data_IF_303539356685
#
_entry.id   IF_303539356685
#
_cell.length_a   1.000
_cell.length_b   1.000
_cell.length_c   1.000
_cell.angle_alpha   90.00
_cell.angle_beta   90.00
_cell.angle_gamma   90.00
#
_symmetry.space_group_name_H-M   'P 1'
#
loop_
_entity.id
_entity.type
_entity.pdbx_description
1 polymer ?
#
# COMPACT_ATOMS: atom_id res chain seq x y z
N UNK A 1 23.02 6.46 36.87
CA UNK A 1 21.63 6.09 36.54
C UNK A 1 21.34 4.99 37.41
N UNK A 2 20.62 4.85 37.73
CA UNK A 2 20.18 3.18 38.32
C UNK A 2 19.30 2.22 37.20
N UNK A 3 19.51 0.46 37.22
CA UNK A 3 19.00 0.42 35.98
C UNK A 3 17.80 0.48 36.05
N UNK A 4 17.18 0.74 37.16
CA UNK A 4 15.18 0.79 37.07
C UNK A 4 15.01 2.30 36.00
N UNK A 5 15.59 3.27 36.62
CA UNK A 5 16.23 4.45 35.74
C UNK A 5 15.90 4.21 34.22
N UNK A 6 16.62 3.95 33.82
CA UNK A 6 17.40 3.26 32.03
C UNK A 6 16.00 2.18 32.00
N UNK A 7 15.45 1.22 32.48
CA UNK A 7 14.23 0.53 32.02
C UNK A 7 13.50 1.00 31.56
N UNK A 8 12.88 2.82 32.96
CA UNK A 8 12.06 3.57 32.77
C UNK A 8 11.78 4.16 31.28
N UNK A 9 13.08 5.00 30.98
CA UNK A 9 13.25 5.99 29.48
C UNK A 9 13.32 4.78 28.89
N UNK A 10 14.03 3.45 28.51
CA UNK A 10 13.54 2.93 27.53
C UNK A 10 11.98 2.59 27.54
N UNK A 11 11.03 2.24 28.28
CA UNK A 11 9.60 2.51 28.31
C UNK A 11 9.24 3.39 27.60
N UNK A 12 9.62 4.28 28.22
CA UNK A 12 9.10 5.85 27.72
C UNK A 12 9.46 6.15 26.05
N UNK A 13 10.79 5.68 26.13
CA UNK A 13 10.93 6.27 24.24
C UNK A 13 10.44 5.05 23.34
N UNK A 14 10.16 4.07 23.83
CA UNK A 14 9.21 3.42 22.99
C UNK A 14 7.66 3.27 22.66
N UNK A 15 7.22 3.99 23.67
CA UNK A 15 5.81 4.23 23.61
C UNK A 15 5.64 5.20 23.34
N UNK A 16 6.69 6.54 23.01
CA UNK A 16 6.63 8.06 22.32
C UNK A 16 6.89 7.38 20.58
N UNK A 17 7.97 6.54 20.64
CA UNK A 17 7.75 5.55 19.47
C UNK A 17 6.49 5.42 18.62
N UNK A 18 6.33 4.65 19.77
CA UNK A 18 5.09 3.39 19.37
C UNK A 18 3.41 5.06 18.50
N UNK A 19 3.23 6.04 19.54
CA UNK A 19 2.57 7.26 19.57
C UNK A 19 2.29 7.93 18.49
N UNK A 20 4.13 8.25 17.87
CA UNK A 20 4.37 8.77 16.95
C UNK A 20 3.77 8.02 15.54
N UNK A 21 4.12 6.67 15.67
CA UNK A 21 3.68 5.84 14.45
C UNK A 21 2.23 6.18 14.21
N UNK A 22 1.55 5.56 15.21
CA UNK A 22 0.08 5.94 15.38
C UNK A 22 -0.46 7.10 14.97
N UNK A 23 0.19 8.54 14.95
CA UNK A 23 -0.57 9.47 14.26
C UNK A 23 0.05 9.92 13.21
N UNK A 24 1.03 9.15 12.99
CA UNK A 24 1.52 8.81 11.03
C UNK A 24 0.51 8.32 10.19
N UNK A 25 0.11 6.93 11.00
CA UNK A 25 -0.58 6.27 9.99
C UNK A 25 -2.16 6.86 10.28
N UNK A 26 -2.10 7.46 11.11
CA UNK A 26 -3.72 8.68 11.14
C UNK A 26 -3.98 8.67 10.10
N UNK A 27 -2.74 10.01 9.69
CA UNK A 27 -2.78 10.83 8.46
C UNK A 27 -2.39 10.28 7.21
N UNK A 28 -2.04 9.25 6.85
CA UNK A 28 -1.65 8.10 5.68
C UNK A 28 -3.07 7.61 6.05
N UNK A 29 -3.83 7.42 6.64
CA UNK A 29 -5.25 6.95 6.95
C UNK A 29 -6.14 8.00 5.69
N UNK A 30 -6.08 9.09 6.34
CA UNK A 30 -6.83 10.30 5.93
C UNK A 30 -6.31 10.97 4.50
N UNK A 31 -5.06 10.69 4.17
CA UNK A 31 -4.52 11.25 2.84
C UNK A 31 -5.21 10.26 1.67
N UNK A 32 -5.25 8.52 2.34
CA UNK A 32 -5.60 7.77 1.35
C UNK A 32 -7.15 7.72 1.24
N UNK A 33 -7.53 8.02 1.96
CA UNK A 33 -9.67 7.88 2.06
C UNK A 33 -9.91 8.85 1.64
N UNK A 34 -9.44 10.22 1.30
CA UNK A 34 -9.32 11.85 0.55
C UNK A 34 -9.59 10.95 -1.13
N UNK A 35 -8.15 10.64 -1.24
CA UNK A 35 -7.59 9.78 -2.99
C UNK A 35 -8.79 8.88 -3.26
N UNK A 36 -9.33 8.10 -2.19
CA UNK A 36 -10.02 6.86 -2.52
C UNK A 36 -11.39 7.32 -2.70
N UNK A 37 -12.24 8.42 -2.28
CA UNK A 37 -13.10 9.54 -1.95
C UNK A 37 -13.17 9.57 -3.47
N UNK A 38 -12.43 10.47 -4.06
CA UNK A 38 -12.24 10.72 -5.55
C UNK A 38 -12.44 9.26 -6.04
N UNK A 39 -11.92 8.45 -6.22
CA UNK A 39 -11.70 6.66 -6.97
C UNK A 39 -13.72 6.63 -6.85
N UNK A 40 -14.06 6.78 -5.51
CA UNK A 40 -15.62 6.35 -5.61
C UNK A 40 -16.37 7.26 -6.33
N UNK A 41 -16.37 8.56 -6.32
CA UNK A 41 -16.72 8.97 -7.39
C UNK A 41 -17.22 9.25 -8.68
N UNK A 42 -15.45 8.37 -8.93
CA UNK A 42 -15.79 8.00 -10.46
C UNK A 42 -15.99 6.40 -11.13
N UNK A 43 -17.13 6.05 -9.93
CA UNK A 43 -17.63 4.49 -10.38
C UNK A 43 -16.46 3.65 -9.89
N UNK A 44 -15.34 3.73 -9.32
CA UNK A 44 -14.55 2.69 -8.95
C UNK A 44 -14.58 2.12 -7.82
N UNK A 45 -15.02 1.26 -7.54
CA UNK A 45 -15.54 0.32 -6.17
C UNK A 45 -14.25 -0.44 -6.29
N UNK A 46 -13.79 -0.09 -4.60
CA UNK A 46 -12.88 -0.67 -3.62
C UNK A 46 -12.93 -1.59 -2.32
N UNK A 47 -12.16 -1.97 -1.95
CA UNK A 47 -12.66 -2.15 -0.30
C UNK A 47 -10.95 -2.86 0.67
N UNK A 48 -11.38 -2.50 1.34
CA UNK A 48 -10.01 -3.00 2.34
C UNK A 48 -10.19 -3.72 3.56
N UNK A 49 -11.29 -5.13 3.33
CA UNK A 49 -12.00 -6.11 4.07
C UNK A 49 -11.25 -7.38 3.77
N UNK A 50 -9.72 -7.71 3.10
CA UNK A 50 -8.84 -8.99 3.80
C UNK A 50 -9.47 -9.78 2.17
N UNK A 51 -8.24 -10.77 1.55
CA UNK A 51 -7.49 -11.53 2.95
C UNK A 51 -6.17 -11.79 2.92
N UNK A 52 -5.41 -11.46 3.65
CA UNK A 52 -4.14 -11.74 4.10
C UNK A 52 -2.75 -10.90 4.67
N UNK A 53 -2.92 -11.21 5.49
CA UNK A 53 -1.97 -10.91 6.50
C UNK A 53 -0.76 -10.40 6.19
N UNK A 54 -0.51 -8.58 6.64
CA UNK A 54 0.56 -7.51 6.39
C UNK A 54 0.21 -6.84 7.73
N UNK A 55 0.16 -7.08 8.63
CA UNK A 55 0.12 -6.38 9.76
C UNK A 55 0.65 -4.63 9.93
N UNK A 56 1.65 -4.36 8.77
CA UNK A 56 1.72 -2.75 8.88
C UNK A 56 1.90 -2.04 7.43
N UNK A 57 0.54 -2.60 6.59
CA UNK A 57 0.58 -2.20 4.92
C UNK A 57 -1.35 -1.92 4.88
N UNK A 58 -1.50 -1.26 3.72
CA UNK A 58 -2.48 -0.93 3.45
C UNK A 58 -2.77 -1.39 2.20
N UNK A 59 -3.58 -2.78 2.11
CA UNK A 59 -4.14 -3.56 1.63
C UNK A 59 -5.66 -3.14 0.57
N UNK A 60 -5.37 -2.76 -0.40
CA UNK A 60 -6.56 -2.51 -1.64
C UNK A 60 -6.81 -3.32 -2.32
N UNK A 61 -7.89 -3.76 -2.48
CA UNK A 61 -8.67 -4.86 -3.89
C UNK A 61 -9.23 -4.32 -4.45
N UNK A 62 -10.58 -4.96 -5.50
CA UNK A 62 -11.53 -4.91 -5.84
C UNK A 62 -11.99 -6.38 -6.40
N UNK A 63 -13.63 -6.01 -5.87
CA UNK A 63 -14.31 -7.03 -6.08
C UNK A 63 -14.64 -7.19 -7.55
N UNK A 64 -15.12 -6.37 -8.37
CA UNK A 64 -14.75 -6.55 -10.12
C UNK A 64 -13.53 -6.71 -10.13
N UNK A 65 -13.42 -7.35 -11.05
CA UNK A 65 -12.07 -7.34 -11.84
C UNK A 65 -11.79 -6.07 -12.74
N UNK A 66 -12.97 -5.32 -13.53
CA UNK A 66 -12.74 -4.50 -14.14
C UNK A 66 -12.30 -2.84 -13.07
N UNK A 67 -13.05 -2.67 -11.93
CA UNK A 67 -12.32 -2.07 -11.03
C UNK A 67 -11.44 -2.24 -10.87
N UNK A 68 -10.73 -3.19 -10.93
CA UNK A 68 -8.87 -3.75 -10.53
C UNK A 68 -7.91 -2.76 -11.41
N UNK A 69 -8.29 -2.77 -12.48
CA UNK A 69 -7.31 -2.26 -13.50
C UNK A 69 -7.55 -1.05 -13.65
N UNK A 70 -9.06 -0.02 -13.25
CA UNK A 70 -9.73 1.10 -13.26
C UNK A 70 -8.61 1.88 -12.20
N UNK A 71 -9.41 1.10 -11.06
CA UNK A 71 -8.19 1.37 -9.59
C UNK A 71 -6.81 1.87 -9.73
N UNK A 72 -5.83 0.87 -10.06
CA UNK A 72 -4.52 0.83 -10.75
C UNK A 72 -3.99 2.09 -11.71
N UNK A 73 -5.03 2.55 -12.47
CA UNK A 73 -4.92 3.72 -13.39
C UNK A 73 -5.01 4.79 -12.90
N UNK A 74 -6.46 4.89 -12.05
CA UNK A 74 -6.53 6.37 -11.24
C UNK A 74 -5.62 6.40 -10.43
N UNK A 75 -5.11 5.62 -9.54
CA UNK A 75 -3.42 5.80 -8.73
C UNK A 75 -2.42 6.05 -9.07
N UNK A 76 -2.31 5.70 -10.17
CA UNK A 76 -1.27 6.16 -10.79
C UNK A 76 -1.11 7.69 -11.85
N UNK A 77 -2.48 7.85 -12.14
CA UNK A 77 -3.00 8.83 -12.51
C UNK A 77 -2.39 9.97 -11.59
N UNK A 78 -3.27 9.91 -10.47
CA UNK A 78 -2.78 10.64 -9.58
C UNK A 78 -1.35 10.78 -8.79
N UNK A 79 -0.65 10.57 -9.37
CA UNK A 79 0.88 10.26 -9.38
C UNK A 79 1.75 9.23 -8.03
N UNK A 80 0.60 8.31 -8.31
CA UNK A 80 0.99 6.88 -7.49
C UNK A 80 2.39 5.93 -8.29
N UNK A 81 3.00 5.42 -7.61
CA UNK A 81 4.23 5.04 -8.52
C UNK A 81 4.25 3.65 -8.17
N UNK A 82 4.34 2.84 -9.12
CA UNK A 82 4.79 1.16 -8.83
C UNK A 82 6.14 1.00 -8.48
N UNK A 83 6.68 0.83 -7.11
CA UNK A 83 7.93 -0.05 -6.61
C UNK A 83 7.74 -1.00 -7.52
N UNK A 84 7.25 -2.18 -6.66
CA UNK A 84 7.58 -3.41 -6.68
C UNK A 84 6.29 -4.20 -7.76
N UNK A 85 6.32 -5.09 -8.19
CA UNK A 85 5.59 -6.44 -8.74
C UNK A 85 5.83 -7.50 -8.31
N UNK A 86 5.45 -7.55 -7.54
CA UNK A 86 5.28 -9.26 -6.97
C UNK A 86 4.55 -10.56 -7.94
N UNK A 87 4.40 -11.39 -8.41
CA UNK A 87 3.62 -12.16 -8.55
C UNK A 87 3.53 -13.62 -8.09
N UNK A 88 2.24 -13.41 -6.97
CA UNK A 88 2.26 -14.61 -6.03
C UNK A 88 1.65 -16.37 -6.89
N UNK A 89 2.90 -17.33 -6.74
CA UNK A 89 2.46 -18.78 -7.46
C UNK A 89 0.94 -18.64 -7.79
N UNK A 90 -0.17 -18.28 -6.87
CA UNK A 90 -1.17 -19.21 -6.91
C UNK A 90 -2.93 -18.53 -6.70
N UNK A 91 -2.38 -17.10 -7.25
CA UNK A 91 -3.89 -15.82 -7.19
C UNK A 91 -3.66 -14.34 -7.67
N UNK A 92 -2.79 -13.54 -7.06
CA UNK A 92 -2.84 -12.23 -7.69
C UNK A 92 -1.62 -11.77 -7.53
N UNK A 93 -1.69 -10.47 -8.68
CA UNK A 93 -0.56 -9.85 -8.48
C UNK A 93 -0.50 -8.75 -7.50
N UNK A 94 0.20 -8.65 -7.31
CA UNK A 94 0.86 -7.59 -5.92
C UNK A 94 1.75 -6.56 -6.25
N UNK A 95 0.79 -4.94 -6.47
CA UNK A 95 1.68 -4.21 -6.88
C UNK A 95 1.68 -3.16 -5.53
N UNK A 96 3.31 -2.60 -5.35
CA UNK A 96 3.19 -2.05 -3.94
C UNK A 96 3.16 -0.67 -4.87
N UNK A 97 2.67 0.07 -4.48
CA UNK A 97 2.65 1.69 -4.94
C UNK A 97 3.10 2.61 -3.42
N UNK A 98 3.55 3.80 -4.05
CA UNK A 98 4.07 4.62 -3.71
C UNK A 98 3.05 5.92 -4.12
N UNK A 99 2.39 6.32 -2.94
CA UNK A 99 1.32 7.14 -3.31
C UNK A 99 1.99 8.63 -2.51
N UNK A 100 1.36 10.27 -3.54
CA UNK A 100 1.72 11.20 -2.79
C UNK A 100 0.86 11.68 -1.72
N UNK A 101 2.04 11.97 -0.49
CA UNK A 101 1.42 12.04 0.31
C UNK A 101 0.81 11.04 1.59
N UNK A 102 0.84 9.72 0.94
CA UNK A 102 0.62 8.62 2.14
C UNK A 102 2.59 8.05 2.00
N UNK A 103 2.84 8.08 3.14
CA UNK A 103 4.05 7.61 3.79
C UNK A 103 4.25 5.63 3.85
N UNK A 104 3.20 5.60 3.94
CA UNK A 104 2.87 3.71 4.15
C UNK A 104 3.25 3.32 2.55
N UNK A 105 3.56 2.17 2.19
CA UNK A 105 3.74 2.03 0.79
C UNK A 105 2.47 0.79 0.86
N UNK A 106 1.26 1.47 -0.08
CA UNK A 106 0.00 0.77 -0.40
C UNK A 106 -0.01 -0.38 -1.27
N UNK A 107 -0.46 -1.68 -0.81
CA UNK A 107 -0.59 -2.75 -1.49
C UNK A 107 -1.76 -3.33 -2.60
N UNK A 108 -1.86 -3.46 -3.96
CA UNK A 108 -2.92 -3.00 -4.74
C UNK A 108 -3.25 -4.70 -5.11
N UNK A 109 -3.58 -5.68 -4.73
CA UNK A 109 -4.14 -6.61 -5.40
C UNK A 109 -5.11 -7.05 -6.39
N UNK A 110 -4.32 -7.54 -8.25
CA UNK A 110 -5.28 -7.62 -8.89
C UNK A 110 -5.06 -8.90 -9.13
N UNK A 111 -6.18 -9.36 -9.24
CA UNK A 111 -6.31 -11.26 -10.29
C UNK A 111 -5.13 -11.13 -11.35
N UNK A 112 -4.65 -12.67 -11.20
CA UNK A 112 -3.70 -12.90 -12.44
C UNK A 112 -4.79 -13.11 -13.65
N UNK A 113 -5.56 -13.44 -13.79
CA UNK A 113 -6.51 -13.63 -14.52
C UNK A 113 -7.09 -12.66 -15.34
N UNK A 114 -7.19 -11.32 -14.76
CA UNK A 114 -7.72 -10.16 -15.27
C UNK A 114 -6.26 -9.29 -16.15
N UNK A 115 -6.83 -9.55 -17.43
CA UNK A 115 -5.60 -8.63 -18.40
C UNK A 115 -5.01 -6.91 -17.81
N UNK A 116 -3.96 -6.95 -17.50
CA UNK A 116 -3.20 -5.73 -17.17
C UNK A 116 -2.96 -5.12 -19.00
N UNK A 117 -3.23 -3.65 -18.97
CA UNK A 117 -2.85 -3.24 -20.22
C UNK A 117 -1.26 -2.95 -20.48
N UNK A 118 -0.27 -3.41 -21.19
CA UNK A 118 0.83 -3.03 -20.85
C UNK A 118 1.89 -1.64 -21.14
N UNK A 119 1.09 -0.44 -21.40
CA UNK A 119 0.80 0.77 -20.65
C UNK A 119 1.07 1.48 -19.79
N UNK A 120 0.43 0.11 -18.90
CA UNK A 120 0.25 0.61 -17.04
C UNK A 120 2.08 -0.32 -16.92
N UNK A 121 2.67 -1.41 -16.87
CA UNK A 121 3.25 -1.93 -16.56
C UNK A 121 4.47 -1.30 -16.92
N UNK A 122 5.16 -0.45 -17.89
CA UNK A 122 6.07 0.32 -18.10
C UNK A 122 6.64 1.84 -17.20
N UNK A 123 5.04 2.27 -16.16
CA UNK A 123 5.83 3.35 -15.26
C UNK A 123 5.97 2.29 -13.95
N UNK A 124 6.87 1.73 -14.21
CA UNK A 124 7.84 0.68 -12.83
C UNK A 124 8.92 1.42 -12.57
N UNK A 125 9.64 1.60 -11.77
CA UNK A 125 10.71 2.67 -11.53
C UNK A 125 11.71 1.82 -12.04
N UNK A 126 13.01 2.11 -12.56
CA UNK A 126 14.21 0.73 -13.18
C UNK A 126 14.56 -0.09 -12.01
N UNK A 127 14.15 -1.67 -12.38
CA UNK A 127 14.11 -2.72 -11.80
C UNK A 127 15.25 -3.03 -11.34
N UNK A 128 15.27 -3.17 -10.07
CA UNK A 128 16.24 -3.65 -9.15
C UNK A 128 15.88 -5.29 -9.53
N UNK A 129 16.20 -5.52 -10.38
CA UNK A 129 15.93 -7.51 -10.00
C UNK A 129 17.26 -7.81 -9.28
N UNK A 130 16.48 -8.20 -8.06
CA UNK A 130 17.13 -9.13 -7.18
C UNK A 130 17.24 -10.92 -7.83
N UNK A 131 18.09 -10.71 -8.79
CA UNK A 131 18.42 -11.98 -8.84
C UNK A 131 18.76 -12.60 -7.60
N UNK A 132 18.08 -14.33 -7.15
CA UNK A 132 18.55 -14.93 -5.82
C UNK A 132 19.50 -15.63 -6.53
N UNK A 133 20.03 -16.48 -5.65
CA UNK A 133 21.93 -17.21 -5.84
C UNK A 133 21.00 -18.67 -6.62
#
# INVERSE_FOLDING_TARGET
MRYSERLLLKIETEALARRTAITRFEKDLDALGELLSTAHYEDIEWSTTDPATFDDRIQLFTHREECSVALLRFLLAHGGVIERQIESTTTYRHYTLRLPNVATAVIHLISQDTPIPEDIVTATAPATRLATP
#
